data_IF_376915617503
#
_entry.id   IF_376915617503
#
_cell.length_a   1.000
_cell.length_b   1.000
_cell.length_c   1.000
_cell.angle_alpha   90.00
_cell.angle_beta   90.00
_cell.angle_gamma   90.00
#
_symmetry.space_group_name_H-M   'P 1'
#
loop_
_entity.id
_entity.type
_entity.pdbx_description
1 polymer ?
#
# COMPACT_ATOMS: atom_id res chain seq x y z
N UNK A 1 -2.70 -15.35 11.32
CA UNK A 1 -3.14 -13.80 11.62
C UNK A 1 -4.73 -13.82 12.58
N UNK A 2 -5.81 -14.05 11.82
CA UNK A 2 -6.91 -13.95 12.30
C UNK A 2 -6.97 -14.25 13.48
N UNK A 3 -6.42 -15.34 14.83
CA UNK A 3 -6.06 -15.44 15.71
C UNK A 3 -5.25 -14.86 16.56
N UNK A 4 -4.64 -14.08 16.36
CA UNK A 4 -3.07 -12.81 16.59
C UNK A 4 -4.50 -11.87 17.71
N UNK A 5 -3.81 -11.69 18.54
CA UNK A 5 -4.66 -11.16 19.22
C UNK A 5 -4.76 -9.31 19.16
N UNK A 6 -5.90 -8.97 18.95
CA UNK A 6 -6.02 -6.96 18.89
C UNK A 6 -5.69 -6.68 19.70
N UNK A 7 -5.09 -5.49 19.00
CA UNK A 7 -3.85 -4.89 19.71
C UNK A 7 -4.62 -3.38 19.83
N UNK A 8 -5.27 -2.73 18.93
CA UNK A 8 -6.02 -1.28 19.02
C UNK A 8 -6.97 -1.50 18.04
N UNK A 9 -7.68 -0.61 18.44
CA UNK A 9 -9.20 -0.28 17.08
C UNK A 9 -8.29 1.75 16.75
N UNK A 10 -8.91 1.71 15.64
CA UNK A 10 -8.42 3.35 15.30
C UNK A 10 -9.34 3.35 13.82
N UNK A 11 -9.66 4.65 14.17
CA UNK A 11 -10.22 5.08 13.18
C UNK A 11 -9.92 6.49 11.33
N UNK A 12 -10.35 6.03 10.34
CA UNK A 12 -9.55 6.82 9.33
C UNK A 12 -10.54 7.00 8.53
N UNK A 13 -10.87 8.26 7.71
CA UNK A 13 -11.66 9.18 6.75
C UNK A 13 -11.16 8.13 5.42
N UNK A 14 -12.08 7.33 4.70
CA UNK A 14 -12.17 7.10 3.52
C UNK A 14 -12.42 7.95 2.51
N UNK A 15 -11.81 8.60 1.59
CA UNK A 15 -12.17 9.70 0.81
C UNK A 15 -13.15 8.84 -0.26
N UNK A 16 -13.73 9.82 -1.32
CA UNK A 16 -14.80 9.26 -2.16
C UNK A 16 -13.72 8.92 -3.66
N UNK A 17 -14.36 7.79 -3.86
CA UNK A 17 -13.54 7.18 -5.24
C UNK A 17 -14.93 6.60 -5.87
N UNK A 18 -14.55 5.76 -7.57
CA UNK A 18 -15.50 5.25 -8.22
C UNK A 18 -16.43 4.38 -7.28
N UNK A 19 -17.23 4.80 -7.27
CA UNK A 19 -18.74 4.22 -6.63
C UNK A 19 -18.54 4.09 -4.87
N UNK A 20 -17.64 5.08 -4.36
CA UNK A 20 -17.85 4.89 -2.96
C UNK A 20 -17.87 6.23 -2.48
N UNK A 21 -18.90 6.60 -1.80
CA UNK A 21 -18.76 7.85 -0.51
C UNK A 21 -17.90 7.94 0.39
N UNK A 22 -17.85 8.99 0.73
CA UNK A 22 -16.90 10.03 1.73
C UNK A 22 -17.62 9.14 3.10
N UNK A 23 -16.98 8.27 3.90
CA UNK A 23 -16.86 8.00 5.14
C UNK A 23 -15.56 7.71 5.66
N UNK A 24 -16.08 6.95 6.97
CA UNK A 24 -15.33 6.97 8.42
C UNK A 24 -15.34 5.22 8.44
N UNK A 25 -14.18 4.91 8.50
CA UNK A 25 -13.75 3.34 8.93
C UNK A 25 -13.24 3.00 10.00
N UNK A 26 -13.86 2.27 10.95
CA UNK A 26 -13.56 1.80 12.32
C UNK A 26 -12.08 0.48 11.50
N UNK A 27 -11.32 0.24 12.11
CA UNK A 27 -10.22 -0.84 11.94
C UNK A 27 -10.07 -1.47 12.99
N UNK A 28 -9.76 -2.68 13.09
CA UNK A 28 -9.10 -3.58 14.10
C UNK A 28 -7.48 -3.78 13.89
N UNK A 29 -6.69 -3.66 14.37
CA UNK A 29 -5.26 -3.59 14.41
C UNK A 29 -4.67 -4.88 14.78
N UNK A 30 -4.14 -5.69 14.21
CA UNK A 30 -3.56 -6.92 14.38
C UNK A 30 -1.75 -6.80 14.45
N UNK A 31 -1.03 -6.94 14.91
CA UNK A 31 0.69 -7.24 14.72
C UNK A 31 0.93 -8.56 15.17
N UNK A 32 2.43 -9.29 14.32
CA UNK A 32 3.33 -9.81 15.52
C UNK A 32 3.89 -10.60 14.34
N UNK A 33 5.12 -10.78 15.05
CA UNK A 33 6.04 -11.49 14.17
C UNK A 33 6.05 -12.67 13.70
N UNK A 34 6.54 -12.91 12.63
CA UNK A 34 6.28 -13.96 11.55
C UNK A 34 7.10 -14.76 10.63
N UNK A 35 7.76 -15.76 10.80
CA UNK A 35 8.74 -16.58 9.88
C UNK A 35 7.99 -17.21 8.57
N UNK A 36 8.45 -16.61 7.29
CA UNK A 36 8.37 -16.86 6.08
C UNK A 36 9.47 -18.23 5.89
N UNK A 37 8.74 -19.43 5.57
CA UNK A 37 9.55 -20.17 4.91
C UNK A 37 9.69 -20.29 3.89
N UNK A 38 10.63 -21.16 3.47
CA UNK A 38 10.85 -21.45 1.56
C UNK A 38 9.75 -22.08 1.35
N UNK A 39 9.49 -21.86 0.02
CA UNK A 39 8.14 -22.69 -0.55
C UNK A 39 8.62 -24.47 -0.87
N UNK A 40 8.16 -25.06 -0.49
CA UNK A 40 8.53 -26.74 -1.29
C UNK A 40 8.65 -26.93 -2.89
N UNK A 41 8.10 -25.92 -3.74
CA UNK A 41 9.11 -25.99 -4.92
C UNK A 41 8.94 -24.56 -5.10
N UNK A 42 10.05 -24.44 -6.48
CA UNK A 42 10.17 -23.52 -7.05
C UNK A 42 11.47 -23.09 -6.73
N UNK A 43 12.11 -21.91 -7.40
CA UNK A 43 13.35 -20.97 -7.94
C UNK A 43 13.83 -21.02 -6.34
N UNK A 44 12.40 -20.83 -5.30
CA UNK A 44 13.54 -20.53 -4.14
C UNK A 44 13.20 -21.31 -3.10
N UNK A 45 13.41 -22.79 -3.53
CA UNK A 45 13.02 -23.47 -2.97
C UNK A 45 14.43 -23.83 -1.93
N UNK A 46 14.44 -24.42 -0.50
CA UNK A 46 15.69 -24.45 0.38
C UNK A 46 16.41 -22.85 0.59
N UNK A 47 15.60 -21.82 0.28
CA UNK A 47 16.26 -20.84 0.66
C UNK A 47 16.08 -20.19 2.40
N UNK A 48 16.51 -19.93 3.01
CA UNK A 48 16.90 -19.64 4.60
C UNK A 48 15.87 -19.06 5.26
N UNK A 49 14.86 -19.11 6.03
CA UNK A 49 13.65 -18.56 6.25
C UNK A 49 13.69 -17.08 6.97
N UNK A 50 12.88 -15.99 6.60
CA UNK A 50 12.70 -14.82 6.74
C UNK A 50 12.19 -14.55 7.75
N UNK A 51 12.42 -13.94 9.15
CA UNK A 51 11.49 -13.16 9.98
C UNK A 51 11.10 -12.04 9.43
N UNK A 52 9.71 -11.13 9.64
CA UNK A 52 9.15 -10.02 9.43
C UNK A 52 8.44 -10.03 10.34
N UNK A 53 7.83 -9.01 10.49
CA UNK A 53 6.96 -8.75 11.39
C UNK A 53 5.09 -8.01 10.29
N UNK A 54 4.09 -8.95 10.56
CA UNK A 54 3.06 -9.22 9.75
C UNK A 54 1.67 -8.08 10.22
N UNK A 55 1.54 -6.91 9.88
CA UNK A 55 0.21 -6.04 10.46
C UNK A 55 -0.64 -6.23 9.55
N UNK A 56 -2.05 -6.94 10.28
CA UNK A 56 -3.37 -7.45 9.52
C UNK A 56 -4.18 -6.19 10.39
N UNK A 57 -5.04 -5.19 9.16
CA UNK A 57 -6.01 -4.23 9.65
C UNK A 57 -7.29 -4.76 8.74
N UNK A 58 -8.48 -4.53 9.79
CA UNK A 58 -9.73 -5.10 9.34
C UNK A 58 -10.00 -4.07 9.61
N UNK A 59 -11.69 -4.21 8.66
CA UNK A 59 -12.56 -2.68 8.87
C UNK A 59 -13.76 -3.89 9.47
N UNK A 60 -13.88 -2.93 10.71
CA UNK A 60 -15.27 -3.39 11.75
C UNK A 60 -16.68 -3.65 10.91
N UNK A 61 -17.34 -4.85 10.78
CA UNK A 61 -18.50 -4.95 9.96
C UNK A 61 -20.00 -3.72 10.30
N UNK A 62 -19.29 -3.33 11.53
CA UNK A 62 -20.35 -2.18 12.11
C UNK A 62 -19.60 -1.16 11.12
N UNK A 63 -18.72 -0.67 10.39
CA UNK A 63 -18.51 0.64 9.68
C UNK A 63 -18.41 0.23 8.10
N UNK A 64 -18.94 -0.81 7.77
CA UNK A 64 -18.44 -1.19 6.56
C UNK A 64 -20.31 -1.45 5.89
N UNK A 65 -20.21 -0.57 4.91
CA UNK A 65 -21.59 -0.32 4.34
C UNK A 65 -22.17 -1.60 3.93
N UNK A 66 -23.65 -1.84 3.79
CA UNK A 66 -23.80 -3.03 3.48
C UNK A 66 -23.78 -3.85 2.10
N UNK A 67 -23.28 -2.62 0.65
CA UNK A 67 -22.85 -2.97 -0.48
C UNK A 67 -21.80 -3.16 -0.67
N UNK A 68 -20.22 -2.79 0.36
CA UNK A 68 -19.11 -2.75 0.16
C UNK A 68 -18.60 -3.83 0.77
N UNK A 69 -17.21 -4.56 0.05
CA UNK A 69 -16.46 -5.79 0.83
C UNK A 69 -15.73 -4.71 1.97
N UNK A 70 -15.00 -5.19 3.17
CA UNK A 70 -14.62 -4.18 4.01
C UNK A 70 -12.98 -4.19 3.74
N UNK A 71 -12.46 -2.90 4.14
CA UNK A 71 -11.23 -2.85 3.99
C UNK A 71 -10.37 -3.78 4.60
N UNK A 72 -9.56 -4.24 4.23
CA UNK A 72 -8.39 -5.58 4.40
C UNK A 72 -7.46 -5.17 4.06
N UNK A 73 -6.12 -5.05 4.93
CA UNK A 73 -5.03 -5.62 4.66
C UNK A 73 -3.70 -6.18 5.51
N UNK A 74 -2.64 -6.85 4.67
CA UNK A 74 -1.81 -7.52 5.41
C UNK A 74 -0.67 -7.04 5.07
N UNK A 75 0.15 -6.27 5.57
CA UNK A 75 1.23 -5.75 5.21
C UNK A 75 2.12 -6.64 6.27
N UNK A 76 3.39 -6.85 5.23
CA UNK A 76 5.04 -7.74 5.58
C UNK A 76 5.63 -6.27 5.42
N UNK A 77 6.57 -6.21 6.58
CA UNK A 77 7.72 -5.37 7.06
C UNK A 77 8.67 -6.22 7.58
N UNK A 78 10.22 -5.82 7.33
CA UNK A 78 11.13 -6.04 8.31
C UNK A 78 11.57 -4.64 8.71
N UNK A 79 10.55 -3.75 9.56
CA UNK A 79 10.84 -2.81 10.35
C UNK A 79 10.16 -3.51 11.57
N UNK A 80 10.81 -3.06 12.37
CA UNK A 80 10.18 -3.76 14.08
C UNK A 80 9.19 -3.11 13.97
N UNK A 81 7.92 -4.14 14.70
CA UNK A 81 6.94 -3.52 14.88
C UNK A 81 6.35 -4.18 16.41
N UNK A 82 6.87 -3.63 17.79
CA UNK A 82 6.15 -3.89 18.68
C UNK A 82 5.48 -3.26 19.16
N UNK A 83 5.09 -1.42 19.36
CA UNK A 83 4.28 -0.89 19.88
C UNK A 83 2.98 -1.07 18.46
N UNK A 84 2.10 -0.56 18.95
CA UNK A 84 0.49 0.96 18.11
C UNK A 84 1.04 1.39 17.16
N UNK A 85 1.89 2.49 18.08
CA UNK A 85 2.47 3.48 16.99
C UNK A 85 3.39 2.39 15.88
N UNK A 86 4.18 1.97 15.72
CA UNK A 86 4.96 1.47 15.08
C UNK A 86 4.21 0.98 13.85
N UNK A 87 3.15 0.34 13.94
CA UNK A 87 2.13 -0.34 13.42
C UNK A 87 1.83 0.51 12.30
N UNK A 88 1.01 1.56 13.48
CA UNK A 88 0.20 2.70 12.40
C UNK A 88 0.89 3.31 11.68
N UNK A 89 2.74 3.85 11.93
CA UNK A 89 3.51 4.12 11.07
C UNK A 89 3.42 3.63 9.73
N UNK A 90 3.88 2.28 9.90
CA UNK A 90 3.54 1.34 8.44
C UNK A 90 2.63 1.70 7.94
N UNK A 91 1.55 1.58 8.32
CA UNK A 91 0.17 1.92 7.68
C UNK A 91 -0.32 2.84 7.21
N UNK A 92 0.98 4.06 7.96
CA UNK A 92 0.77 5.68 7.01
C UNK A 92 1.49 5.57 6.09
N UNK A 93 2.62 4.87 5.78
CA UNK A 93 3.61 4.34 4.10
C UNK A 93 2.35 3.64 3.23
N UNK A 94 2.26 2.55 3.60
CA UNK A 94 1.06 1.88 2.55
C UNK A 94 0.17 2.72 2.06
N UNK A 95 -0.11 3.54 2.35
CA UNK A 95 -1.79 4.65 2.42
C UNK A 95 -1.04 5.57 1.41
N UNK A 96 0.38 5.98 1.60
CA UNK A 96 1.51 6.48 0.34
C UNK A 96 1.04 6.13 -1.02
N UNK A 97 1.25 4.82 -1.12
CA UNK A 97 0.57 3.98 -2.08
C UNK A 97 0.31 4.73 -3.51
N UNK A 98 -0.70 5.27 -2.79
CA UNK A 98 -1.67 6.34 -4.01
C UNK A 98 -1.77 7.36 -4.10
N UNK A 99 -0.59 7.83 -3.92
CA UNK A 99 0.29 9.22 -4.40
C UNK A 99 1.25 8.39 -5.68
N UNK A 100 2.22 7.16 -5.61
CA UNK A 100 2.51 7.11 -6.43
C UNK A 100 1.26 5.93 -7.96
N UNK A 101 0.12 5.73 -7.61
CA UNK A 101 -0.44 5.64 -8.66
C UNK A 101 -0.69 6.60 -8.73
N UNK A 102 -1.35 7.73 -8.74
CA UNK A 102 -1.91 9.03 -8.91
C UNK A 102 -0.42 10.04 -9.37
N UNK A 103 0.59 9.57 -9.45
CA UNK A 103 1.14 10.31 -10.03
C UNK A 103 1.65 9.64 -11.44
N UNK A 104 1.91 7.98 -11.54
CA UNK A 104 1.78 7.51 -12.72
C UNK A 104 0.48 7.94 -13.73
N UNK A 105 -0.90 7.71 -12.70
CA UNK A 105 -1.90 9.07 -13.87
C UNK A 105 -1.74 9.98 -14.47
N UNK A 106 -1.10 10.96 -13.55
CA UNK A 106 -0.78 12.12 -14.16
C UNK A 106 0.16 11.88 -15.21
N UNK A 107 1.54 11.20 -15.10
CA UNK A 107 2.47 11.57 -16.31
C UNK A 107 2.25 10.33 -17.84
N UNK A 108 0.78 9.03 -17.51
CA UNK A 108 0.01 8.83 -18.72
C UNK A 108 -0.85 9.36 -19.09
N UNK A 109 -2.03 10.03 -18.52
CA UNK A 109 -2.61 10.57 -18.77
C UNK A 109 -3.27 12.29 -18.95
N UNK A 110 -2.52 12.98 -17.80
CA UNK A 110 -3.03 14.19 -18.04
C UNK A 110 -1.97 15.00 -18.68
N UNK A 111 -1.64 15.09 -20.06
CA UNK A 111 -1.05 15.97 -20.98
C UNK A 111 1.11 15.16 -21.18
N UNK A 112 1.03 14.41 -20.13
CA UNK A 112 2.80 13.80 -20.03
C UNK A 112 2.64 12.88 -21.28
N UNK A 113 1.79 11.94 -21.55
CA UNK A 113 1.95 11.16 -22.38
C UNK A 113 3.17 10.33 -22.71
N UNK A 114 3.83 10.34 -21.83
CA UNK A 114 5.15 10.05 -21.73
C UNK A 114 5.39 8.08 -22.47
N UNK A 115 4.49 7.50 -22.48
CA UNK A 115 4.42 6.10 -23.15
C UNK A 115 4.40 6.57 -24.90
N UNK A 116 3.82 7.36 -25.34
CA UNK A 116 3.59 8.00 -26.32
C UNK A 116 4.25 8.66 -27.24
N UNK A 117 5.51 8.73 -26.38
CA UNK A 117 7.34 9.59 -26.51
C UNK A 117 7.70 8.86 -27.16
N UNK A 118 8.06 8.76 -28.77
CA UNK A 118 8.86 8.71 -29.66
C UNK A 118 10.15 8.92 -29.53
N UNK A 119 10.86 8.63 -28.53
CA UNK A 119 12.44 8.87 -28.49
C UNK A 119 13.26 7.81 -28.80
N UNK A 120 14.30 8.39 -29.51
CA UNK A 120 15.41 7.87 -30.28
C UNK A 120 16.84 6.99 -29.03
N UNK A 121 16.70 7.98 -27.87
CA UNK A 121 17.77 7.80 -26.92
C UNK A 121 17.25 7.80 -25.85
N UNK A 122 18.14 6.84 -25.48
CA UNK A 122 17.31 6.14 -23.50
C UNK A 122 17.90 7.35 -22.81
N UNK A 123 18.91 8.55 -22.89
CA UNK A 123 19.69 9.82 -22.49
C UNK A 123 18.22 10.80 -22.65
N UNK A 124 17.50 11.15 -24.16
CA UNK A 124 15.90 11.58 -24.41
C UNK A 124 14.96 11.08 -23.26
N UNK A 125 14.92 10.13 -23.04
CA UNK A 125 13.68 9.50 -22.28
C UNK A 125 13.60 9.83 -20.63
N UNK A 126 15.44 9.40 -20.27
CA UNK A 126 15.84 9.95 -18.79
C UNK A 126 15.16 11.16 -18.64
N UNK A 127 15.72 11.93 -20.00
CA UNK A 127 15.36 13.68 -19.04
C UNK A 127 14.20 13.96 -19.12
N UNK A 128 13.46 13.42 -20.27
CA UNK A 128 11.61 13.56 -20.36
C UNK A 128 11.37 13.33 -19.44
N UNK A 129 11.68 11.95 -18.58
CA UNK A 129 10.61 11.42 -17.47
C UNK A 129 10.78 12.30 -16.23
N UNK A 130 12.34 13.15 -16.10
CA UNK A 130 12.69 13.64 -14.98
C UNK A 130 11.80 15.27 -14.77
N UNK A 131 12.00 16.02 -15.99
CA UNK A 131 11.59 16.99 -16.21
C UNK A 131 9.55 16.78 -16.44
N UNK A 132 9.04 15.36 -16.63
CA UNK A 132 7.47 15.15 -16.20
C UNK A 132 7.49 14.73 -14.39
N UNK A 133 8.29 14.23 -14.47
CA UNK A 133 8.45 13.86 -12.62
C UNK A 133 8.33 15.18 -12.08
N UNK A 134 9.34 15.71 -12.20
CA UNK A 134 9.18 17.00 -11.46
C UNK A 134 8.22 18.78 -11.73
N UNK A 135 7.19 18.39 -12.49
CA UNK A 135 6.49 19.07 -12.80
C UNK A 135 4.88 18.56 -12.09
N UNK A 136 4.89 16.97 -12.23
CA UNK A 136 3.71 16.26 -11.75
C UNK A 136 3.97 16.26 -10.37
N UNK A 137 4.84 16.71 -9.92
CA UNK A 137 5.01 17.05 -8.44
C UNK A 137 4.41 18.21 -7.60
N UNK A 138 4.53 18.97 -9.13
CA UNK A 138 3.87 20.63 -8.58
C UNK A 138 2.49 21.09 -8.63
N UNK A 139 1.76 19.99 -9.41
CA UNK A 139 0.48 19.85 -9.34
C UNK A 139 -0.23 19.08 -8.25
#
# INVERSE_FOLDING_TARGET
MEQAVLRAEYSFEVLPGSGRKKRVACMELRFERVTLCAPVNGPAKGSPPVSLYCIHVKEKSSSTPVNESPIEWRLLTTHVVETVEQAIECIGWYRCRWLIEELFRVLKRKGFMIEDAQLETVSALQKLILISLQAALQV
#
